data_IF_819458114462
#
_entry.id   IF_819458114462
#
_cell.length_a   1.000
_cell.length_b   1.000
_cell.length_c   1.000
_cell.angle_alpha   90.00
_cell.angle_beta   90.00
_cell.angle_gamma   90.00
#
_symmetry.space_group_name_H-M   'P 1'
#
loop_
_entity.id
_entity.type
_entity.pdbx_description
1 polymer ?
#
# COMPACT_ATOMS: atom_id res chain seq x y z
N UNK A 1 12.56 17.02 31.54
CA UNK A 1 11.65 16.12 31.16
C UNK A 1 12.20 14.82 29.89
N UNK A 2 12.78 13.77 30.92
CA UNK A 2 13.35 12.96 29.73
C UNK A 2 11.94 12.50 28.64
N UNK A 3 11.77 12.33 27.92
CA UNK A 3 10.84 12.01 26.92
C UNK A 3 11.32 10.21 26.58
N UNK A 4 10.85 9.16 27.84
CA UNK A 4 10.84 7.97 27.41
C UNK A 4 10.59 7.46 25.85
N UNK A 5 11.69 7.21 25.34
CA UNK A 5 11.28 6.95 23.49
C UNK A 5 10.69 5.10 23.98
N UNK A 6 9.63 4.77 24.39
CA UNK A 6 9.25 3.53 23.96
C UNK A 6 10.21 2.82 22.94
N UNK A 7 10.58 2.27 22.97
CA UNK A 7 11.72 0.75 22.10
C UNK A 7 10.40 0.14 21.90
N UNK A 8 9.52 0.33 21.13
CA UNK A 8 8.70 -0.75 20.60
C UNK A 8 8.98 -1.50 19.27
N UNK A 9 9.80 -2.51 19.70
CA UNK A 9 10.05 -3.61 18.82
C UNK A 9 9.16 -3.89 17.96
N UNK A 10 8.06 -3.01 16.83
CA UNK A 10 7.15 -3.36 16.19
C UNK A 10 7.78 -4.52 14.68
N UNK A 11 7.46 -5.38 14.75
CA UNK A 11 7.75 -6.28 13.75
C UNK A 11 6.37 -6.86 12.98
N UNK A 12 6.74 -6.82 11.23
CA UNK A 12 5.64 -7.12 10.87
C UNK A 12 5.36 -8.60 10.47
N UNK A 13 3.74 -9.13 10.67
CA UNK A 13 3.61 -10.10 10.60
C UNK A 13 4.21 -10.98 9.26
N UNK A 14 4.57 -12.23 9.23
CA UNK A 14 4.93 -12.40 7.77
C UNK A 14 3.77 -12.78 7.17
N UNK A 15 3.50 -12.68 5.97
CA UNK A 15 2.40 -13.39 5.07
C UNK A 15 2.89 -13.93 4.30
N UNK A 16 2.34 -15.04 3.95
CA UNK A 16 2.37 -15.74 2.80
C UNK A 16 1.07 -15.93 1.82
N UNK A 17 1.12 -15.55 0.33
CA UNK A 17 0.49 -15.67 -0.73
C UNK A 17 0.12 -16.93 -1.16
N UNK A 18 -0.97 -17.57 -0.65
CA UNK A 18 -1.99 -18.64 -0.86
C UNK A 18 -2.18 -18.78 -2.36
N UNK A 19 -1.00 -20.04 -3.13
CA UNK A 19 -1.34 -19.83 -4.33
C UNK A 19 -2.71 -20.50 -5.45
N UNK A 20 -3.73 -20.75 -4.38
CA UNK A 20 -5.10 -20.45 -4.93
C UNK A 20 -5.36 -19.11 -5.40
N UNK A 21 -5.22 -18.04 -4.67
CA UNK A 21 -5.39 -17.01 -5.25
C UNK A 21 -4.62 -16.32 -6.47
N UNK A 22 -3.36 -17.19 -6.69
CA UNK A 22 -2.55 -16.58 -8.03
C UNK A 22 -3.20 -16.90 -9.50
N UNK A 23 -4.05 -15.82 -10.27
CA UNK A 23 -4.19 -16.54 -11.46
C UNK A 23 -5.89 -16.29 -11.46
N UNK A 24 -6.52 -15.87 -10.54
CA UNK A 24 -7.33 -15.52 -10.65
C UNK A 24 -7.47 -13.96 -10.81
N UNK A 25 -7.64 -14.18 -12.34
CA UNK A 25 -7.89 -12.73 -13.35
C UNK A 25 -9.45 -11.47 -12.67
N UNK A 26 -9.68 -11.79 -11.55
CA UNK A 26 -10.51 -10.73 -10.88
C UNK A 26 -9.98 -9.17 -11.41
N UNK A 27 -10.49 -8.13 -11.48
CA UNK A 27 -10.53 -6.78 -12.03
C UNK A 27 -10.54 -6.03 -10.23
N UNK A 28 -10.35 -6.82 -9.28
CA UNK A 28 -10.87 -6.42 -8.00
C UNK A 28 -10.42 -7.14 -7.00
N UNK A 29 -9.89 -6.65 -5.76
CA UNK A 29 -8.99 -7.60 -5.00
C UNK A 29 -10.69 -7.43 -3.87
N UNK A 30 -10.33 -8.79 -3.80
CA UNK A 30 -11.29 -10.14 -2.76
C UNK A 30 -12.22 -9.11 -1.42
N UNK A 31 -11.05 -8.43 -0.87
CA UNK A 31 -10.90 -7.21 0.60
C UNK A 31 -12.07 -6.23 0.17
N UNK A 32 -11.54 -5.69 -1.39
CA UNK A 32 -12.74 -4.09 -1.77
C UNK A 32 -14.55 -5.13 -1.99
N UNK A 33 -14.53 -6.15 -2.68
CA UNK A 33 -15.54 -6.81 -3.13
C UNK A 33 -16.19 -7.23 -1.29
N UNK A 34 -14.92 -7.76 -0.15
CA UNK A 34 -15.90 -8.49 0.58
C UNK A 34 -16.88 -7.12 1.70
N UNK A 35 -16.26 -6.08 1.34
CA UNK A 35 -16.97 -4.82 1.93
C UNK A 35 -17.33 -4.04 1.31
N UNK A 36 -17.78 -4.05 0.13
CA UNK A 36 -19.09 -4.09 -1.19
C UNK A 36 -18.19 -2.16 -1.76
N UNK A 37 -17.04 -1.94 -1.62
CA UNK A 37 -16.60 -0.71 -1.42
C UNK A 37 -16.99 0.12 -3.07
N UNK A 38 -17.38 -0.58 -3.90
CA UNK A 38 -17.79 -0.19 -5.34
C UNK A 38 -19.05 0.20 -5.27
N UNK A 39 -19.96 -0.13 -4.12
CA UNK A 39 -21.46 0.23 -4.27
C UNK A 39 -21.47 1.64 -3.62
N UNK A 40 -20.49 2.65 -2.92
CA UNK A 40 -20.13 3.79 -2.91
C UNK A 40 -19.12 5.08 -3.64
N UNK A 41 -18.43 3.85 -4.78
CA UNK A 41 -17.53 4.46 -5.52
C UNK A 41 -18.22 5.88 -6.20
N UNK A 42 -19.25 5.91 -6.46
CA UNK A 42 -20.55 6.87 -7.57
C UNK A 42 -20.39 8.10 -6.65
N UNK A 43 -20.59 7.69 -5.00
CA UNK A 43 -20.66 9.08 -4.40
C UNK A 43 -19.82 9.80 -3.60
N UNK A 44 -18.46 8.39 -3.33
CA UNK A 44 -17.90 9.16 -2.49
C UNK A 44 -16.78 9.84 -3.85
N UNK A 45 -16.82 9.28 -4.94
CA UNK A 45 -16.26 10.13 -5.99
C UNK A 45 -14.72 9.18 -6.18
N UNK A 46 -14.57 8.18 -5.30
CA UNK A 46 -13.86 6.98 -5.13
C UNK A 46 -12.54 7.69 -4.48
N UNK A 47 -12.85 8.83 -3.28
CA UNK A 47 -12.26 9.35 -2.97
C UNK A 47 -11.33 10.46 -3.36
N UNK A 48 -11.38 11.06 -4.52
CA UNK A 48 -10.83 12.03 -5.46
C UNK A 48 -10.99 13.31 -4.26
N UNK A 49 -9.25 13.50 -4.45
CA UNK A 49 -8.83 14.42 -3.26
C UNK A 49 -8.25 14.65 -2.16
N UNK A 50 -8.90 12.81 -1.51
CA UNK A 50 -8.17 12.71 -0.35
C UNK A 50 -6.75 12.23 -0.02
N UNK A 51 -5.99 12.64 0.69
CA UNK A 51 -4.49 12.23 0.79
C UNK A 51 -4.78 11.30 2.00
N UNK A 52 -3.90 10.10 1.96
CA UNK A 52 -3.63 8.93 2.26
C UNK A 52 -2.26 8.56 2.82
N UNK A 53 -1.59 8.82 3.88
CA UNK A 53 0.02 8.55 4.15
C UNK A 53 -0.37 6.61 4.76
N UNK A 54 0.50 6.19 4.48
CA UNK A 54 0.88 4.99 4.25
C UNK A 54 2.29 5.04 4.95
N UNK A 55 2.57 4.17 6.31
CA UNK A 55 3.54 3.65 6.92
C UNK A 55 3.92 2.43 6.78
N UNK A 56 4.99 2.11 6.17
CA UNK A 56 4.92 0.46 5.78
C UNK A 56 5.96 -0.15 5.59
N UNK A 57 6.15 -0.92 4.78
CA UNK A 57 7.76 -1.57 4.85
C UNK A 57 7.88 -0.98 3.03
N UNK A 58 7.86 -0.19 2.40
CA UNK A 58 8.25 0.68 1.32
C UNK A 58 6.96 0.72 0.40
N UNK A 59 7.09 0.64 -1.14
CA UNK A 59 6.39 0.77 -2.01
C UNK A 59 6.93 0.50 -3.35
N UNK A 60 5.87 -0.23 -4.52
CA UNK A 60 6.62 0.13 -5.69
C UNK A 60 6.29 1.00 -6.40
N UNK A 61 7.19 2.19 -6.10
CA UNK A 61 6.46 3.44 -6.73
C UNK A 61 6.17 3.71 -8.38
N UNK A 62 6.66 2.56 -8.90
CA UNK A 62 7.16 2.05 -10.83
C UNK A 62 5.65 1.59 -11.08
N UNK A 63 5.01 0.42 -10.04
CA UNK A 63 4.14 -0.38 -10.53
C UNK A 63 2.95 0.04 -11.30
N UNK A 64 2.39 -0.62 -12.42
CA UNK A 64 1.82 0.56 -13.67
C UNK A 64 0.18 0.92 -12.98
N UNK A 65 -0.20 -0.31 -11.92
CA UNK A 65 -1.50 0.56 -11.21
C UNK A 65 -1.71 1.20 -9.93
N UNK A 66 0.20 1.77 -9.56
CA UNK A 66 0.18 2.33 -8.65
C UNK A 66 0.54 3.84 -9.01
N UNK A 67 1.31 4.10 -9.51
CA UNK A 67 2.25 4.91 -10.21
C UNK A 67 1.74 6.39 -9.79
N UNK A 68 0.12 6.53 -10.45
CA UNK A 68 -0.34 7.56 -11.03
C UNK A 68 -1.18 7.71 -9.19
N UNK A 69 -1.13 7.50 -8.85
CA UNK A 69 -1.71 7.50 -7.25
C UNK A 69 -0.95 7.62 -6.11
N UNK A 70 0.16 7.70 -6.35
CA UNK A 70 1.58 8.09 -5.23
C UNK A 70 1.57 9.61 -5.54
N UNK A 71 1.93 10.39 -4.76
CA UNK A 71 1.49 11.50 -4.71
C UNK A 71 3.05 12.17 -3.86
N UNK A 72 3.38 11.42 -3.07
CA UNK A 72 5.04 11.64 -2.59
C UNK A 72 5.52 10.35 -1.44
N UNK A 73 6.68 10.23 -1.32
CA UNK A 73 7.34 8.93 -0.65
C UNK A 73 8.51 9.72 -0.16
N UNK A 74 8.65 8.85 1.12
CA UNK A 74 9.55 9.21 2.34
C UNK A 74 10.22 8.29 2.98
N UNK A 75 11.33 8.07 2.64
CA UNK A 75 12.65 6.95 3.71
C UNK A 75 12.37 7.52 4.65
N UNK A 76 12.22 7.02 6.02
CA UNK A 76 12.68 7.09 7.39
C UNK A 76 13.42 6.44 7.99
N UNK A 77 13.75 5.30 7.19
CA UNK A 77 15.08 3.98 8.00
C UNK A 77 16.23 4.58 7.76
N UNK A 78 17.53 3.77 8.33
CA UNK A 78 18.69 3.82 8.11
C UNK A 78 19.02 3.10 6.83
N UNK A 79 18.08 2.51 5.94
CA UNK A 79 18.99 1.92 5.09
C UNK A 79 19.07 2.90 3.63
N UNK A 80 19.48 2.14 2.50
CA UNK A 80 19.76 2.79 1.25
C UNK A 80 20.35 4.27 1.82
N UNK A 81 21.39 4.40 2.74
CA UNK A 81 22.33 5.49 2.74
C UNK A 81 21.78 6.38 3.82
N UNK A 82 20.89 6.44 3.94
CA UNK A 82 19.86 7.42 5.07
C UNK A 82 18.91 8.15 3.69
N UNK A 83 18.94 8.08 2.59
CA UNK A 83 18.52 8.89 1.65
C UNK A 83 17.54 8.79 1.46
N UNK A 84 16.32 9.92 2.08
CA UNK A 84 14.64 10.02 2.59
C UNK A 84 14.14 9.46 1.15
N UNK A 85 14.54 9.96 -0.24
CA UNK A 85 14.01 9.68 -1.59
C UNK A 85 13.91 8.35 -2.30
N UNK A 86 14.53 7.53 -1.92
CA UNK A 86 14.98 6.12 -2.05
C UNK A 86 13.87 5.46 -1.23
N UNK A 87 12.69 4.49 -1.98
CA UNK A 87 12.02 4.18 -1.27
C UNK A 87 11.79 2.87 -1.97
N UNK A 88 11.81 1.40 -1.67
CA UNK A 88 12.26 0.05 -2.32
C UNK A 88 11.41 -0.24 -1.07
N UNK A 89 10.51 -1.33 -1.30
CA UNK A 89 9.47 -2.25 -0.65
C UNK A 89 10.09 -3.82 -1.07
N UNK A 90 11.24 -4.23 -0.45
CA UNK A 90 12.12 -5.52 -0.04
C UNK A 90 10.52 -6.53 0.15
N UNK A 91 9.83 -6.55 1.02
CA UNK A 91 8.62 -7.61 1.65
C UNK A 91 7.77 -7.41 0.74
N UNK A 92 7.14 -6.71 -0.08
CA UNK A 92 5.76 -6.29 -0.41
C UNK A 92 4.33 -6.12 0.06
N UNK A 93 4.99 -5.82 1.55
CA UNK A 93 3.80 -5.53 2.00
C UNK A 93 2.82 -4.69 2.32
N UNK A 94 4.05 -3.08 2.27
CA UNK A 94 3.64 -2.06 1.73
C UNK A 94 2.78 -2.05 0.52
N UNK A 95 3.85 -2.59 -0.67
CA UNK A 95 2.65 -1.94 -2.13
C UNK A 95 1.42 -2.98 -1.88
N UNK A 96 1.56 -3.97 -1.35
CA UNK A 96 -0.23 -4.70 -1.13
C UNK A 96 -1.21 -3.98 -0.52
N UNK A 97 -0.62 -3.11 0.21
CA UNK A 97 -1.51 -2.45 1.42
C UNK A 97 -1.50 -1.03 0.13
N UNK A 98 -0.67 -0.56 -0.05
CA UNK A 98 -1.35 1.12 -0.76
C UNK A 98 -1.78 0.02 -2.09
N UNK A 99 -1.92 -0.86 -2.83
CA UNK A 99 -2.76 -1.73 -4.11
C UNK A 99 -4.10 -1.85 -3.91
N UNK A 100 -4.21 -2.24 -2.22
CA UNK A 100 -5.86 -2.28 -1.60
C UNK A 100 -6.42 -1.20 -1.54
N UNK A 101 -5.70 0.09 -1.02
CA UNK A 101 -6.46 1.31 -1.09
C UNK A 101 -7.01 2.16 -2.42
N UNK A 102 -5.21 2.24 -3.25
CA UNK A 102 -5.68 2.71 -4.51
C UNK A 102 -5.04 2.37 -5.64
N UNK A 103 -5.09 0.97 -6.21
CA UNK A 103 -4.40 0.44 -7.25
C UNK A 103 -5.59 0.99 -8.20
N UNK A 104 -4.87 1.65 -9.35
CA UNK A 104 -5.86 1.85 -10.69
C UNK A 104 -5.23 0.83 -11.86
N UNK A 105 -5.58 -0.01 -12.35
CA UNK A 105 -5.09 -0.59 -13.53
C UNK A 105 -5.73 -1.82 -14.27
N UNK A 106 -5.77 -2.39 -15.86
CA UNK A 106 -6.26 -2.80 -16.26
C UNK A 106 -6.83 -4.17 -15.27
N UNK A 107 -6.28 -4.61 -14.98
CA UNK A 107 -6.10 -5.78 -13.77
C UNK A 107 -6.39 -5.77 -12.33
N UNK A 108 -6.76 -4.48 -11.77
CA UNK A 108 -6.74 -4.52 -10.14
C UNK A 108 -7.50 -3.40 -9.96
N UNK A 109 -8.02 -3.27 -8.94
CA UNK A 109 -8.52 -2.02 -8.92
C UNK A 109 -8.80 -1.90 -7.09
N UNK A 110 -8.00 -0.92 -6.76
CA UNK A 110 -8.27 -0.69 -4.86
C UNK A 110 -9.99 0.01 -4.37
#
# INVERSE_FOLDING_TARGET
MKTEILDLDVRLIPFTINKEFRGIGTKSIYGVEMIKAKSIWQESQKGAGVKIAVIDSGCDINHESLKNNIIGVRNFTDEDKKNPNIVIDRVGHGTHVIGTICANGSNITG
#
